data_IF_261973186140
#
_entry.id   IF_261973186140
#
_cell.length_a   1.000
_cell.length_b   1.000
_cell.length_c   1.000
_cell.angle_alpha   90.00
_cell.angle_beta   90.00
_cell.angle_gamma   90.00
#
_symmetry.space_group_name_H-M   'P 1'
#
loop_
_entity.id
_entity.type
_entity.pdbx_description
1 polymer ?
#
# COMPACT_ATOMS: atom_id res chain seq x y z
N UNK A 1 31.26 -6.74 -12.79
CA UNK A 1 32.19 -5.71 -12.63
C UNK A 1 31.75 -5.48 -10.88
N UNK A 2 32.84 -5.28 -10.11
CA UNK A 2 32.34 -5.07 -8.98
C UNK A 2 32.32 -3.37 -8.60
N UNK A 3 30.69 -2.73 -8.39
CA UNK A 3 30.64 -1.03 -8.99
C UNK A 3 30.05 -1.14 -7.21
N UNK A 4 30.50 0.27 -6.91
CA UNK A 4 30.13 1.77 -5.29
C UNK A 4 28.64 1.52 -5.70
N UNK A 5 28.03 2.09 -4.66
CA UNK A 5 26.85 2.25 -5.10
C UNK A 5 26.64 3.95 -4.11
N UNK A 6 25.89 5.11 -5.41
CA UNK A 6 25.75 5.89 -4.15
C UNK A 6 25.08 6.00 -3.29
N UNK A 7 24.40 5.79 -2.97
CA UNK A 7 23.97 5.23 -1.26
C UNK A 7 25.14 5.37 -0.52
N UNK A 8 25.98 4.66 -1.03
CA UNK A 8 26.94 4.38 0.24
C UNK A 8 28.07 5.16 0.35
N UNK A 9 28.22 6.05 -0.76
CA UNK A 9 28.88 7.16 -0.80
C UNK A 9 28.36 8.20 -0.36
N UNK A 10 26.68 8.52 -0.26
CA UNK A 10 26.12 9.44 0.60
C UNK A 10 25.89 9.16 2.09
N UNK A 11 26.59 7.90 2.59
CA UNK A 11 26.17 7.29 3.68
C UNK A 11 27.52 7.77 4.84
N UNK A 12 28.38 7.17 3.91
CA UNK A 12 30.06 7.60 4.38
C UNK A 12 30.86 8.43 3.34
N UNK A 13 30.04 9.49 3.46
CA UNK A 13 30.84 10.28 1.93
C UNK A 13 32.76 10.73 2.62
N UNK A 14 32.80 11.41 3.86
CA UNK A 14 34.22 11.75 4.11
C UNK A 14 35.70 10.07 3.73
N UNK A 15 34.68 8.75 3.90
CA UNK A 15 36.02 7.40 3.87
C UNK A 15 36.10 7.85 1.98
N UNK A 16 35.28 8.01 1.68
CA UNK A 16 35.17 8.06 0.14
C UNK A 16 35.83 9.30 -0.36
N UNK A 17 36.43 10.39 0.43
CA UNK A 17 36.90 11.59 -0.10
C UNK A 17 38.42 10.86 -1.01
N UNK A 18 38.28 11.11 -2.16
CA UNK A 18 39.87 11.01 -2.49
C UNK A 18 39.60 9.66 -3.45
N UNK A 19 38.83 8.47 -2.87
CA UNK A 19 38.66 7.36 -3.30
C UNK A 19 38.37 7.15 -4.59
N UNK A 20 39.07 6.37 -5.57
CA UNK A 20 38.83 6.08 -7.20
C UNK A 20 37.51 5.34 -6.60
N UNK A 21 36.37 5.28 -7.59
CA UNK A 21 35.11 4.24 -7.20
C UNK A 21 34.28 4.16 -8.81
N UNK A 22 33.91 2.96 -9.26
CA UNK A 22 33.28 2.77 -10.02
C UNK A 22 31.70 2.52 -10.08
N UNK A 23 31.11 3.37 -10.58
CA UNK A 23 29.56 2.98 -10.57
C UNK A 23 29.24 3.58 -11.70
N UNK A 24 27.77 2.63 -11.74
CA UNK A 24 27.09 2.96 -13.43
C UNK A 24 25.37 3.03 -12.95
N UNK A 25 24.78 3.65 -13.90
CA UNK A 25 23.76 4.11 -13.41
C UNK A 25 22.84 5.02 -14.71
N UNK A 26 21.65 5.21 -14.75
CA UNK A 26 20.94 6.09 -15.77
C UNK A 26 21.29 8.24 -15.62
N UNK A 27 21.94 8.19 -16.59
CA UNK A 27 21.34 10.34 -17.20
C UNK A 27 19.98 10.61 -16.59
N UNK A 28 19.48 11.27 -15.69
CA UNK A 28 18.73 12.30 -15.37
C UNK A 28 18.76 13.38 -16.23
N UNK A 29 20.04 14.07 -16.04
CA UNK A 29 20.35 15.33 -16.70
C UNK A 29 22.03 15.35 -17.36
N UNK A 30 22.06 15.93 -18.14
CA UNK A 30 23.74 16.05 -18.73
C UNK A 30 23.68 17.75 -19.43
N UNK A 31 24.40 18.44 -19.23
CA UNK A 31 25.31 19.72 -19.50
C UNK A 31 26.17 19.46 -20.49
N UNK A 32 26.35 20.11 -21.34
CA UNK A 32 27.88 20.37 -22.02
C UNK A 32 28.11 21.65 -22.04
N UNK A 33 29.15 22.05 -21.66
CA UNK A 33 29.99 23.85 -21.87
C UNK A 33 31.28 23.34 -22.50
N UNK A 34 31.18 22.48 -23.48
CA UNK A 34 32.38 22.56 -24.56
C UNK A 34 34.05 21.85 -24.10
N UNK A 35 34.22 22.80 -22.76
CA UNK A 35 35.43 22.23 -22.24
C UNK A 35 35.47 21.11 -21.16
N UNK A 36 34.05 21.09 -20.52
CA UNK A 36 33.66 20.37 -19.50
C UNK A 36 32.27 20.18 -19.73
N UNK A 37 31.51 19.24 -18.62
CA UNK A 37 30.20 18.27 -18.69
C UNK A 37 30.09 18.01 -17.30
N UNK A 38 28.90 18.05 -17.42
CA UNK A 38 27.86 17.76 -16.10
C UNK A 38 26.93 16.94 -16.05
N UNK A 39 26.90 15.00 -15.66
CA UNK A 39 25.74 14.31 -15.47
C UNK A 39 25.30 14.33 -14.56
N UNK A 40 23.98 14.32 -13.65
CA UNK A 40 23.36 13.94 -12.80
C UNK A 40 23.08 12.56 -13.20
N UNK A 41 23.56 11.53 -12.36
CA UNK A 41 23.61 10.30 -12.86
C UNK A 41 22.64 9.30 -11.17
N UNK A 42 22.24 8.49 -11.87
CA UNK A 42 20.97 8.17 -10.60
C UNK A 42 21.52 6.37 -10.70
N UNK A 43 22.09 5.50 -10.07
CA UNK A 43 22.07 4.08 -9.93
C UNK A 43 20.90 3.32 -9.39
N UNK A 44 19.80 4.14 -9.51
CA UNK A 44 18.89 3.39 -8.19
C UNK A 44 19.19 2.79 -6.82
N UNK A 45 20.43 3.27 -6.26
CA UNK A 45 20.09 2.84 -4.75
C UNK A 45 19.60 3.09 -4.03
N UNK A 46 19.57 4.95 -4.09
CA UNK A 46 18.94 5.97 -3.65
C UNK A 46 18.38 6.97 -4.19
N UNK A 47 17.60 7.54 -3.40
CA UNK A 47 16.83 8.82 -3.98
C UNK A 47 17.66 10.03 -4.76
N UNK A 48 18.49 9.87 -4.38
CA UNK A 48 19.48 11.10 -4.53
C UNK A 48 20.24 11.24 -6.02
N UNK A 49 20.64 11.89 -7.27
CA UNK A 49 21.77 11.17 -7.89
C UNK A 49 22.80 12.23 -7.71
N UNK A 50 23.79 11.65 -7.75
CA UNK A 50 25.48 12.56 -8.13
C UNK A 50 25.88 13.14 -9.33
N UNK A 51 26.09 14.06 -9.16
CA UNK A 51 26.77 15.38 -9.79
C UNK A 51 28.52 14.48 -10.77
N UNK A 52 27.99 14.24 -11.49
CA UNK A 52 30.04 13.59 -12.58
C UNK A 52 30.05 15.01 -12.87
N UNK A 53 31.24 15.36 -12.91
CA UNK A 53 32.00 16.35 -13.62
C UNK A 53 33.11 15.59 -14.99
N UNK A 54 33.26 15.76 -16.00
CA UNK A 54 34.11 15.18 -16.84
C UNK A 54 34.23 16.18 -18.04
N UNK A 55 35.74 16.15 -18.29
CA UNK A 55 36.67 17.32 -19.08
C UNK A 55 36.84 16.93 -20.25
N UNK A 56 36.98 17.56 -21.44
CA UNK A 56 37.33 17.13 -22.08
C UNK A 56 38.94 16.39 -22.64
N UNK A 57 39.60 17.27 -22.17
CA UNK A 57 41.33 16.70 -22.29
C UNK A 57 41.36 15.47 -21.07
N UNK A 58 40.78 15.07 -20.54
CA UNK A 58 40.88 13.55 -19.77
C UNK A 58 39.97 13.10 -19.99
N UNK A 59 38.46 12.87 -20.94
CA UNK A 59 37.91 11.91 -21.41
C UNK A 59 37.82 11.83 -22.69
N UNK A 60 38.31 10.35 -23.48
CA UNK A 60 38.94 9.97 -24.81
C UNK A 60 37.58 10.17 -25.76
N UNK A 61 36.52 9.91 -25.35
CA UNK A 61 34.79 9.80 -26.04
C UNK A 61 34.25 10.83 -25.29
N UNK A 62 35.06 12.21 -25.05
CA UNK A 62 34.27 13.69 -24.85
C UNK A 62 33.02 13.66 -25.55
N UNK A 63 32.88 13.71 -26.71
CA UNK A 63 31.99 13.95 -27.85
C UNK A 63 30.61 12.93 -27.74
N UNK A 64 31.19 11.49 -27.60
CA UNK A 64 30.39 10.35 -27.49
C UNK A 64 29.44 10.51 -26.21
N UNK A 65 30.28 11.35 -25.36
CA UNK A 65 29.01 11.16 -23.78
C UNK A 65 28.45 12.65 -24.08
N UNK A 66 28.86 13.87 -24.58
CA UNK A 66 28.24 15.05 -24.64
C UNK A 66 26.86 14.81 -25.26
N UNK A 67 27.32 14.30 -26.40
CA UNK A 67 25.93 13.94 -27.19
C UNK A 67 24.58 13.19 -26.87
N UNK A 68 24.98 11.78 -25.55
CA UNK A 68 24.13 11.19 -24.86
C UNK A 68 22.60 11.99 -24.06
N UNK A 69 21.46 11.16 -24.54
CA UNK A 69 20.24 11.86 -24.22
C UNK A 69 20.17 11.19 -22.87
N UNK A 70 18.80 11.63 -21.93
CA UNK A 70 18.37 11.30 -20.52
C UNK A 70 17.86 9.98 -20.59
N UNK A 71 18.20 9.08 -19.96
CA UNK A 71 17.59 8.05 -20.14
C UNK A 71 19.06 6.99 -20.28
N UNK A 72 20.20 7.25 -20.88
CA UNK A 72 21.47 6.77 -21.26
C UNK A 72 21.77 6.04 -20.13
N UNK A 73 22.28 4.60 -19.95
CA UNK A 73 23.24 4.09 -18.95
C UNK A 73 24.60 4.46 -19.42
N UNK A 74 24.87 4.52 -18.08
CA UNK A 74 26.78 4.45 -18.10
C UNK A 74 27.60 3.70 -17.07
N UNK A 75 28.44 3.71 -17.32
CA UNK A 75 29.49 3.61 -16.57
C UNK A 75 30.79 3.97 -16.49
N UNK A 76 30.94 4.89 -14.76
CA UNK A 76 31.80 6.05 -14.74
C UNK A 76 32.56 5.56 -13.60
N UNK A 77 33.92 5.67 -14.29
CA UNK A 77 35.13 5.48 -13.21
C UNK A 77 35.60 6.94 -13.06
N UNK A 78 36.07 7.38 -11.75
CA UNK A 78 36.50 8.57 -11.45
C UNK A 78 36.38 8.89 -9.87
N UNK A 79 37.27 10.05 -9.04
CA UNK A 79 38.05 10.16 -8.27
C UNK A 79 36.51 10.97 -6.98
N UNK A 80 36.21 10.86 -6.13
CA UNK A 80 34.92 11.33 -4.72
C UNK A 80 35.72 12.47 -4.74
N UNK A 81 35.14 13.24 -5.13
CA UNK A 81 35.54 15.40 -4.75
C UNK A 81 34.74 15.67 -3.28
N UNK A 82 35.10 16.38 -2.84
CA UNK A 82 34.05 16.91 -1.65
C UNK A 82 34.27 18.45 -2.11
N UNK A 83 32.86 18.59 -1.90
CA UNK A 83 32.36 19.97 -2.43
C UNK A 83 31.38 20.41 -0.83
N UNK A 84 32.16 20.80 -0.40
CA UNK A 84 31.54 21.36 1.11
C UNK A 84 30.70 22.56 0.54
N UNK A 85 30.73 23.80 -0.01
CA UNK A 85 30.36 25.10 -0.22
C UNK A 85 29.25 24.79 -1.21
N UNK A 86 28.98 23.66 -1.87
CA UNK A 86 28.35 23.21 -2.99
C UNK A 86 26.84 22.85 -2.33
N UNK A 87 25.60 22.77 -3.01
CA UNK A 87 24.82 22.21 -2.75
C UNK A 87 24.01 20.07 -2.79
N UNK A 88 24.88 19.90 -3.22
CA UNK A 88 25.92 18.41 -3.36
C UNK A 88 27.15 18.36 -2.14
N UNK A 89 26.99 17.64 -1.17
CA UNK A 89 28.42 17.54 -0.38
C UNK A 89 29.56 16.76 -1.17
N UNK A 90 29.68 15.80 -1.97
CA UNK A 90 30.44 15.54 -3.26
C UNK A 90 30.46 15.84 -4.71
N UNK A 91 30.73 15.34 -5.48
CA UNK A 91 30.92 15.45 -7.07
C UNK A 91 32.05 14.22 -7.14
N UNK A 92 31.95 13.43 -8.55
CA UNK A 92 32.81 12.72 -9.15
C UNK A 92 33.07 13.05 -9.94
N UNK A 93 34.66 13.35 -10.21
CA UNK A 93 35.41 13.68 -11.37
C UNK A 93 35.74 12.66 -12.49
N UNK A 94 35.47 12.21 -13.19
CA UNK A 94 35.19 10.95 -14.33
C UNK A 94 36.98 10.87 -14.90
N UNK A 95 37.42 10.15 -14.69
CA UNK A 95 38.71 9.16 -15.30
C UNK A 95 38.29 8.74 -16.55
N UNK A 96 37.22 8.08 -16.72
CA UNK A 96 36.66 7.22 -17.86
C UNK A 96 35.09 7.17 -17.50
N UNK A 97 34.65 6.89 -18.90
CA UNK A 97 33.07 6.95 -19.21
C UNK A 97 32.72 6.19 -20.44
N UNK A 98 32.00 4.86 -19.81
CA UNK A 98 31.26 4.01 -20.62
C UNK A 98 30.03 3.69 -21.18
N UNK A 99 29.73 3.83 -22.30
CA UNK A 99 27.92 3.84 -22.94
C UNK A 99 27.70 2.69 -22.56
N UNK A 100 27.11 2.00 -21.82
CA UNK A 100 26.54 0.81 -21.58
C UNK A 100 25.26 0.34 -22.89
N UNK A 101 24.62 2.09 -22.73
CA UNK A 101 23.06 1.71 -23.59
C UNK A 101 22.97 3.64 -23.82
N UNK A 102 22.43 3.24 -25.16
CA UNK A 102 22.63 4.70 -25.55
C UNK A 102 20.40 4.94 -25.35
N UNK A 103 20.17 6.39 -25.09
CA UNK A 103 18.83 6.87 -25.19
C UNK A 103 18.49 7.21 -26.54
N UNK A 104 17.23 7.27 -27.13
CA UNK A 104 16.92 8.26 -28.23
C UNK A 104 16.49 9.24 -28.00
N UNK A 105 16.49 10.24 -29.21
CA UNK A 105 15.56 11.56 -28.68
C UNK A 105 13.55 11.05 -28.45
N UNK A 106 13.17 10.21 -28.93
CA UNK A 106 12.14 9.96 -28.78
C UNK A 106 11.67 9.46 -27.24
N UNK A 107 13.07 8.90 -25.98
CA UNK A 107 12.87 8.72 -24.82
C UNK A 107 11.59 10.01 -24.54
N UNK A 108 10.07 9.60 -23.53
CA UNK A 108 9.58 10.07 -23.17
C UNK A 108 9.56 11.51 -22.02
N UNK A 109 10.16 10.98 -21.25
CA UNK A 109 10.85 11.80 -19.78
C UNK A 109 11.78 12.14 -20.10
N UNK A 110 11.36 13.59 -21.09
CA UNK A 110 12.03 14.50 -21.33
C UNK A 110 11.75 15.73 -19.82
N UNK A 111 13.74 16.10 -19.59
CA UNK A 111 13.55 17.10 -18.04
C UNK A 111 12.92 18.08 -18.57
N UNK A 112 11.33 17.86 -17.84
CA UNK A 112 10.74 18.81 -17.67
C UNK A 112 9.40 18.27 -16.60
N UNK A 113 8.29 19.11 -16.73
CA UNK A 113 7.49 18.52 -15.76
C UNK A 113 6.65 17.92 -16.10
N UNK A 114 6.17 17.03 -16.33
CA UNK A 114 5.01 15.87 -16.69
C UNK A 114 4.11 15.65 -15.70
N UNK A 115 2.67 15.35 -16.39
CA UNK A 115 1.74 15.03 -15.21
C UNK A 115 1.20 13.69 -15.03
N UNK A 116 0.48 13.70 -13.89
CA UNK A 116 0.66 12.49 -13.32
C UNK A 116 -0.30 11.21 -14.59
N UNK A 117 -0.95 11.63 -15.28
CA UNK A 117 -2.01 10.88 -16.52
C UNK A 117 -1.25 10.91 -17.39
N UNK A 118 0.19 11.59 -17.45
CA UNK A 118 0.71 11.01 -18.54
C UNK A 118 1.69 9.95 -18.49
N UNK A 119 2.38 10.13 -16.90
CA UNK A 119 2.90 9.22 -16.81
C UNK A 119 2.58 7.62 -16.07
N UNK A 120 1.29 7.70 -16.02
CA UNK A 120 -0.09 6.66 -16.07
C UNK A 120 0.23 6.06 -17.37
N UNK A 121 0.41 6.52 -18.04
CA UNK A 121 0.36 5.88 -19.73
C UNK A 121 1.98 5.29 -19.90
N UNK A 122 2.84 5.91 -19.61
CA UNK A 122 4.03 5.57 -19.25
C UNK A 122 4.68 4.41 -17.68
N UNK A 123 3.96 3.73 -17.47
CA UNK A 123 3.91 3.00 -16.40
C UNK A 123 4.98 2.55 -15.92
N UNK A 124 5.89 1.68 -17.36
CA UNK A 124 7.17 0.81 -17.43
C UNK A 124 8.17 2.23 -17.65
N UNK A 125 7.70 3.25 -17.65
CA UNK A 125 9.09 4.39 -17.42
C UNK A 125 9.09 4.99 -15.87
N UNK A 126 7.57 5.58 -15.43
CA UNK A 126 7.57 6.35 -14.47
C UNK A 126 8.46 6.17 -13.08
N UNK A 127 8.47 5.09 -12.61
CA UNK A 127 9.61 5.05 -11.72
C UNK A 127 11.06 5.59 -11.99
N UNK A 128 11.36 6.17 -12.98
CA UNK A 128 12.37 7.04 -13.32
C UNK A 128 12.18 8.56 -13.18
N UNK A 129 10.74 8.36 -12.90
CA UNK A 129 10.62 10.10 -12.53
C UNK A 129 10.86 9.93 -10.48
N UNK A 130 11.15 11.05 -9.88
CA UNK A 130 11.15 11.44 -8.84
C UNK A 130 9.93 11.29 -8.15
N UNK A 131 8.94 11.44 -8.29
CA UNK A 131 7.55 11.04 -7.92
C UNK A 131 7.42 9.89 -7.35
N UNK A 132 7.74 9.09 -8.40
CA UNK A 132 7.42 7.63 -8.61
C UNK A 132 8.59 6.87 -8.07
N UNK A 133 9.79 7.46 -8.40
CA UNK A 133 11.36 6.59 -7.45
C UNK A 133 10.86 7.31 -6.02
N UNK A 134 10.60 8.63 -5.68
CA UNK A 134 9.82 8.33 -3.70
C UNK A 134 8.89 7.57 -2.95
N UNK A 135 7.96 7.26 -4.06
CA UNK A 135 6.36 6.58 -4.01
C UNK A 135 7.02 4.87 -3.89
N UNK A 136 7.60 4.49 -4.85
CA UNK A 136 8.11 3.05 -4.59
C UNK A 136 9.33 2.73 -3.63
N UNK A 137 9.97 3.81 -3.06
CA UNK A 137 10.88 3.24 -1.86
C UNK A 137 9.92 3.84 -0.90
N UNK A 138 9.34 4.11 -0.69
CA UNK A 138 8.04 4.07 0.66
C UNK A 138 7.90 3.06 0.60
N UNK A 139 7.12 2.58 -0.49
CA UNK A 139 6.30 1.30 -0.51
C UNK A 139 6.93 0.57 -0.08
N UNK A 140 8.19 -0.01 -0.60
CA UNK A 140 9.41 -0.64 -0.17
C UNK A 140 9.85 -0.99 1.48
N UNK A 141 9.77 0.46 1.82
CA UNK A 141 9.88 0.24 3.03
C UNK A 141 8.97 0.15 4.23
N UNK A 142 7.92 0.49 3.82
CA UNK A 142 6.74 0.79 4.42
C UNK A 142 6.48 -1.01 4.64
N UNK A 143 6.87 -1.66 3.44
CA UNK A 143 6.07 -3.53 3.11
C UNK A 143 7.28 -4.09 4.25
N UNK A 144 8.34 -3.60 3.80
CA UNK A 144 9.34 -4.28 5.29
C UNK A 144 9.38 -3.85 6.62
N UNK A 145 8.36 -2.74 7.02
CA UNK A 145 8.17 -2.25 8.55
C UNK A 145 7.03 -3.13 8.74
N UNK A 146 6.42 -3.33 8.01
CA UNK A 146 5.02 -4.38 8.36
C UNK A 146 5.40 -5.57 8.53
N UNK A 147 6.38 -6.40 7.90
CA UNK A 147 6.68 -7.63 7.97
C UNK A 147 7.73 -7.26 9.25
N UNK A 148 8.16 -6.80 9.32
CA UNK A 148 9.21 -6.62 10.76
C UNK A 148 8.42 -6.03 12.07
N UNK A 149 7.73 -5.10 12.34
CA UNK A 149 6.77 -5.08 13.48
C UNK A 149 5.65 -6.56 13.54
N UNK A 150 5.11 -7.63 12.77
CA UNK A 150 4.81 -8.44 13.04
C UNK A 150 5.35 -9.69 13.57
N UNK A 151 6.86 -9.74 12.86
CA UNK A 151 7.79 -10.69 13.11
C UNK A 151 8.46 -10.53 14.66
N UNK A 152 8.59 -9.47 15.24
CA UNK A 152 9.27 -8.79 16.16
C UNK A 152 8.30 -9.15 17.55
N UNK A 153 6.71 -9.16 17.29
CA UNK A 153 5.93 -9.76 17.75
C UNK A 153 5.60 -10.99 18.17
N UNK A 154 6.28 -12.04 17.34
CA UNK A 154 6.02 -13.34 17.82
C UNK A 154 4.83 -14.08 16.52
N UNK A 155 4.60 -12.94 15.59
CA UNK A 155 3.38 -13.35 14.66
C UNK A 155 4.15 -14.39 13.77
N UNK A 156 3.41 -15.22 12.62
CA UNK A 156 3.31 -16.09 12.18
C UNK A 156 2.88 -15.63 10.63
N UNK A 157 3.80 -15.33 9.42
CA UNK A 157 3.02 -14.85 8.20
C UNK A 157 2.26 -16.15 7.58
N UNK A 158 1.39 -15.92 7.37
CA UNK A 158 0.52 -17.18 6.33
C UNK A 158 0.29 -16.68 4.98
N UNK A 159 0.31 -17.50 4.13
CA UNK A 159 -0.05 -17.60 2.23
C UNK A 159 -1.26 -18.06 2.74
N UNK A 160 -2.29 -16.72 2.19
CA UNK A 160 -3.70 -17.82 2.71
C UNK A 160 -4.21 -17.93 0.52
N UNK A 161 -4.98 -18.60 0.28
CA UNK A 161 -5.57 -19.02 -1.34
C UNK A 161 -5.35 -17.56 -2.06
N UNK A 162 -4.90 -17.16 -2.96
CA UNK A 162 -5.72 -16.15 -3.89
C UNK A 162 -6.76 -16.84 -4.88
N UNK A 163 -6.86 -17.72 -5.45
CA UNK A 163 -7.73 -18.46 -5.59
C UNK A 163 -8.72 -19.14 -4.97
N UNK A 164 -10.11 -18.88 -4.82
CA UNK A 164 -10.85 -19.68 -3.71
C UNK A 164 -12.25 -19.54 -3.91
N UNK A 165 -13.25 -20.67 -3.70
CA UNK A 165 -14.34 -20.48 -3.75
C UNK A 165 -15.09 -20.38 -3.06
N UNK A 166 -14.43 -19.53 -1.14
CA UNK A 166 -15.10 -19.01 -0.77
C UNK A 166 -15.28 -17.38 -0.88
N UNK A 167 -16.48 -16.69 -0.46
CA UNK A 167 -16.70 -15.78 -0.53
C UNK A 167 -16.32 -15.00 1.08
N UNK A 168 -15.90 -14.37 1.81
CA UNK A 168 -15.35 -13.94 2.67
C UNK A 168 -15.82 -12.67 2.81
N UNK A 169 -16.50 -11.60 2.47
CA UNK A 169 -17.60 -10.55 2.52
C UNK A 169 -18.87 -11.04 2.42
N UNK A 170 -19.11 -12.26 1.31
CA UNK A 170 -20.59 -12.77 1.18
C UNK A 170 -21.58 -11.71 0.67
N UNK A 171 -21.49 -10.99 -0.27
CA UNK A 171 -21.71 -9.87 -1.38
C UNK A 171 -20.25 -9.52 -2.02
N UNK A 172 -19.48 -9.77 -2.20
CA UNK A 172 -18.14 -9.13 -2.95
C UNK A 172 -18.53 -9.41 -4.44
N UNK A 173 -18.32 -8.90 -5.47
CA UNK A 173 -17.88 -8.51 -6.85
C UNK A 173 -16.64 -9.01 -6.68
N UNK A 174 -17.15 -10.68 -7.05
CA UNK A 174 -15.45 -11.49 -7.62
C UNK A 174 -15.10 -11.42 -8.50
N UNK A 175 -13.94 -11.30 -9.54
CA UNK A 175 -13.39 -11.78 -10.36
C UNK A 175 -13.20 -13.40 -10.83
N UNK A 176 -13.86 -14.29 -11.84
CA UNK A 176 -13.99 -15.61 -12.11
C UNK A 176 -13.08 -16.07 -12.35
N UNK A 177 -12.76 -17.41 -12.08
CA UNK A 177 -11.50 -18.15 -12.40
C UNK A 177 -11.93 -19.31 -12.88
N UNK A 178 -11.80 -19.53 -14.18
CA UNK A 178 -12.34 -20.54 -14.65
C UNK A 178 -11.58 -21.09 -16.38
N UNK A 179 -11.16 -22.29 -16.08
CA UNK A 179 -10.71 -22.77 -18.06
C UNK A 179 -11.14 -23.06 -19.16
N UNK A 180 -12.81 -23.05 -18.40
CA UNK A 180 -14.03 -23.36 -19.97
C UNK A 180 -13.97 -22.42 -20.56
N UNK A 181 -13.81 -23.18 -22.30
CA UNK A 181 -14.19 -22.02 -22.84
C UNK A 181 -15.52 -20.76 -23.40
N UNK A 182 -15.36 -19.90 -23.04
CA UNK A 182 -16.02 -18.77 -22.81
C UNK A 182 -17.41 -18.91 -24.14
N UNK A 183 -17.13 -19.65 -25.10
CA UNK A 183 -17.66 -19.79 -26.45
C UNK A 183 -18.74 -21.40 -26.34
N UNK A 184 -18.07 -22.20 -25.84
CA UNK A 184 -18.93 -23.14 -25.30
C UNK A 184 -19.16 -24.00 -24.17
N UNK A 185 -19.66 -23.37 -23.57
CA UNK A 185 -20.12 -23.60 -21.57
C UNK A 185 -21.21 -24.52 -21.50
N UNK A 186 -20.00 -25.89 -20.89
CA UNK A 186 -21.17 -26.59 -20.27
C UNK A 186 -21.85 -26.24 -19.76
N UNK A 187 -23.34 -27.00 -19.91
CA UNK A 187 -24.73 -26.59 -18.98
C UNK A 187 -25.35 -27.54 -18.14
N UNK A 188 -25.76 -27.67 -16.57
CA UNK A 188 -26.23 -28.63 -16.31
C UNK A 188 -28.26 -28.62 -16.83
N UNK A 189 -28.63 -29.61 -16.54
CA UNK A 189 -30.21 -29.73 -16.97
C UNK A 189 -31.06 -28.14 -17.07
N UNK A 190 -31.02 -27.42 -15.44
CA UNK A 190 -31.35 -25.90 -15.41
C UNK A 190 -31.06 -25.11 -16.04
N UNK A 191 -29.73 -25.42 -16.92
CA UNK A 191 -29.27 -24.63 -18.14
C UNK A 191 -28.11 -23.32 -17.43
N UNK A 192 -27.87 -23.75 -16.11
CA UNK A 192 -26.62 -22.88 -15.39
C UNK A 192 -25.88 -23.51 -15.89
N UNK A 193 -24.17 -22.52 -15.55
CA UNK A 193 -22.66 -23.01 -15.86
C UNK A 193 -22.29 -24.50 -14.92
N UNK A 194 -22.24 -25.49 -15.85
CA UNK A 194 -21.57 -26.58 -15.03
C UNK A 194 -20.08 -27.11 -14.65
N UNK A 195 -19.68 -26.14 -13.73
CA UNK A 195 -18.38 -26.06 -13.01
C UNK A 195 -18.29 -27.21 -12.56
N UNK A 196 -18.22 -28.18 -12.87
CA UNK A 196 -17.78 -29.51 -12.24
C UNK A 196 -16.66 -29.88 -13.69
N UNK A 197 -17.50 -29.22 -14.60
CA UNK A 197 -16.30 -29.65 -16.29
C UNK A 197 -15.04 -28.59 -15.97
N UNK A 198 -15.12 -28.01 -14.97
CA UNK A 198 -13.90 -26.94 -14.79
C UNK A 198 -12.74 -27.57 -14.30
N UNK A 199 -11.44 -26.82 -14.29
CA UNK A 199 -10.26 -26.95 -13.69
C UNK A 199 -10.47 -27.53 -12.32
N UNK A 200 -11.27 -26.86 -11.56
CA UNK A 200 -11.38 -27.05 -9.74
C UNK A 200 -12.86 -28.02 -9.55
N UNK A 201 -13.37 -28.61 -10.34
CA UNK A 201 -14.85 -29.18 -10.21
C UNK A 201 -15.74 -28.37 -9.66
N UNK A 202 -15.71 -27.28 -9.42
CA UNK A 202 -16.50 -26.18 -8.50
C UNK A 202 -15.95 -24.63 -8.95
N UNK A 203 -16.94 -23.80 -9.12
CA UNK A 203 -16.80 -22.34 -9.38
C UNK A 203 -15.70 -21.55 -8.59
N UNK A 204 -15.03 -21.21 -8.99
CA UNK A 204 -13.92 -20.55 -8.51
C UNK A 204 -13.58 -19.09 -8.68
N UNK A 205 -12.95 -18.06 -7.74
CA UNK A 205 -12.84 -16.96 -8.00
C UNK A 205 -11.07 -17.09 -7.47
N UNK A 206 -11.09 -15.19 -7.56
CA UNK A 206 -9.59 -14.50 -7.06
C UNK A 206 -10.21 -14.22 -6.04
N UNK A 207 -9.72 -14.15 -4.94
CA UNK A 207 -9.89 -13.58 -3.26
C UNK A 207 -10.44 -12.34 -3.14
N UNK A 208 -10.90 -12.10 -2.23
CA UNK A 208 -11.44 -10.35 -2.08
C UNK A 208 -10.47 -10.09 -0.19
N UNK A 209 -10.28 -11.17 0.24
CA UNK A 209 -9.44 -11.31 1.50
C UNK A 209 -8.87 -12.82 1.90
N UNK A 210 -8.12 -12.45 3.14
CA UNK A 210 -7.24 -14.00 3.07
C UNK A 210 -7.75 -14.23 4.91
N UNK A 211 -8.95 -13.13 5.08
CA UNK A 211 -9.34 -13.29 6.69
C UNK A 211 -9.52 -14.72 7.12
N UNK A 212 -10.87 -15.29 6.25
CA UNK A 212 -11.25 -16.77 7.03
C UNK A 212 -10.48 -17.85 6.63
N UNK A 213 -9.67 -17.98 6.09
CA UNK A 213 -8.74 -19.35 6.06
C UNK A 213 -7.73 -18.60 7.05
N UNK A 214 -7.44 -17.01 6.90
CA UNK A 214 -6.55 -17.17 8.41
C UNK A 214 -6.35 -17.05 9.87
N UNK A 215 -8.16 -16.99 9.89
CA UNK A 215 -8.81 -17.40 11.32
C UNK A 215 -7.98 -19.19 11.24
N UNK A 216 -7.93 -19.95 10.36
CA UNK A 216 -7.92 -21.55 11.04
C UNK A 216 -6.13 -21.52 11.40
N UNK A 217 -5.13 -20.55 10.69
CA UNK A 217 -3.67 -20.57 11.15
C UNK A 217 -3.94 -19.56 13.08
N UNK A 218 -4.53 -19.12 12.66
CA UNK A 218 -4.67 -18.01 14.22
C UNK A 218 -5.24 -19.14 15.20
N UNK A 219 -6.42 -19.60 15.08
CA UNK A 219 -6.78 -20.64 16.21
C UNK A 219 -5.58 -22.06 16.60
N UNK A 220 -4.58 -21.96 15.55
CA UNK A 220 -3.75 -23.19 15.94
C UNK A 220 -2.47 -22.59 16.22
N UNK A 221 -2.05 -21.74 15.30
CA UNK A 221 -0.37 -20.50 15.89
C UNK A 221 -0.97 -19.58 17.41
N UNK A 222 -2.02 -18.67 17.45
CA UNK A 222 -2.16 -17.61 18.37
C UNK A 222 -2.27 -16.47 17.75
N UNK A 223 -1.23 -16.09 17.12
CA UNK A 223 -0.91 -14.87 16.52
C UNK A 223 -0.65 -15.39 15.17
N UNK A 224 -1.52 -14.77 13.90
CA UNK A 224 -1.03 -14.54 12.89
C UNK A 224 -0.86 -13.53 11.51
N UNK A 225 -0.38 -12.94 10.76
CA UNK A 225 -1.02 -12.25 9.66
C UNK A 225 -0.69 -12.78 8.05
N UNK A 226 -1.87 -12.26 7.00
CA UNK A 226 -1.77 -12.43 5.81
C UNK A 226 -0.89 -10.99 5.06
N UNK A 227 -0.57 -10.63 4.35
CA UNK A 227 -0.40 -9.80 3.64
C UNK A 227 0.22 -10.02 2.15
N UNK A 228 -1.09 -10.10 1.32
CA UNK A 228 -1.18 -10.36 0.33
C UNK A 228 -2.10 -9.72 -0.98
N UNK A 229 -2.01 -10.08 -1.91
CA UNK A 229 -3.23 -9.46 -3.01
C UNK A 229 -4.27 -9.95 -2.90
N UNK A 230 -5.54 -8.75 -3.27
CA UNK A 230 -6.68 -8.91 -3.09
C UNK A 230 -7.79 -8.38 -4.25
N UNK A 231 -8.43 -8.82 -4.28
CA UNK A 231 -9.50 -8.23 -5.98
C UNK A 231 -10.79 -7.90 -5.97
N UNK A 232 -10.88 -7.03 -6.31
CA UNK A 232 -12.49 -6.49 -5.93
C UNK A 232 -13.46 -5.99 -7.92
N UNK A 233 -13.89 -6.78 -8.61
CA UNK A 233 -15.03 -6.43 -9.24
C UNK A 233 -15.51 -5.45 -9.36
N UNK A 234 -15.80 -4.69 -8.63
CA UNK A 234 -16.51 -3.33 -8.37
C UNK A 234 -16.46 -2.35 -9.21
N UNK A 235 -17.19 -1.88 -9.97
CA UNK A 235 -17.59 -1.22 -11.42
C UNK A 235 -17.60 0.41 -10.47
N UNK A 236 -16.55 0.66 -9.52
CA UNK A 236 -16.06 1.55 -8.86
C UNK A 236 -14.70 2.70 -9.85
N UNK A 237 -14.76 4.00 -10.24
CA UNK A 237 -14.11 4.78 -10.85
C UNK A 237 -13.09 5.67 -10.16
N UNK A 238 -13.42 5.45 -8.89
CA UNK A 238 -12.62 6.59 -8.08
C UNK A 238 -11.40 6.60 -7.79
N UNK A 239 -10.54 7.90 -7.12
CA UNK A 239 -9.52 7.72 -6.84
C UNK A 239 -8.58 6.49 -6.01
N UNK A 240 -9.80 5.62 -4.80
CA UNK A 240 -9.70 5.30 -4.09
C UNK A 240 -9.73 3.56 -4.31
N UNK A 241 -10.28 3.42 -5.17
CA UNK A 241 -10.43 2.18 -6.16
C UNK A 241 -9.75 1.27 -6.95
N UNK A 242 -8.96 0.24 -6.91
CA UNK A 242 -8.08 -0.43 -7.58
C UNK A 242 -9.05 -1.77 -7.37
N UNK A 243 -8.80 -2.74 -8.52
CA UNK A 243 -9.31 -4.14 -8.66
C UNK A 243 -8.68 -4.86 -7.76
N UNK A 244 -6.94 -5.23 -8.03
CA UNK A 244 -5.90 -5.29 -7.44
C UNK A 244 -5.24 -4.79 -6.28
N UNK A 245 -5.52 -4.84 -4.86
CA UNK A 245 -4.35 -4.09 -4.09
C UNK A 245 -3.72 -5.33 -3.12
N UNK A 246 -3.40 -4.56 -2.19
CA UNK A 246 -2.45 -5.56 -1.16
C UNK A 246 -3.40 -5.09 0.31
N UNK A 247 -3.25 -6.10 1.17
CA UNK A 247 -4.02 -6.42 2.36
C UNK A 247 -3.21 -6.82 3.39
N UNK A 248 -3.46 -6.40 4.35
CA UNK A 248 -2.32 -6.58 5.90
C UNK A 248 -3.39 -6.91 6.73
N UNK A 249 -3.60 -8.36 6.81
CA UNK A 249 -4.73 -9.18 7.96
C UNK A 249 -4.08 -9.64 8.94
N UNK A 250 -3.85 -9.10 10.02
CA UNK A 250 -3.81 -9.75 11.24
C UNK A 250 -4.93 -10.31 11.71
N UNK A 251 -4.65 -11.46 12.31
CA UNK A 251 -5.60 -12.33 13.01
C UNK A 251 -4.96 -12.88 14.69
N UNK A 252 -5.51 -12.54 15.41
CA UNK A 252 -4.99 -12.78 17.18
C UNK A 252 -6.34 -13.47 17.65
N UNK A 253 -6.08 -14.92 18.23
CA UNK A 253 -6.48 -15.61 19.52
C UNK A 253 -6.49 -15.02 20.42
N UNK A 254 -7.24 -15.54 21.22
CA UNK A 254 -7.49 -14.96 22.64
C UNK A 254 -7.64 -13.94 23.20
N UNK A 255 -7.62 -12.37 21.77
CA UNK A 255 -8.10 -11.32 22.36
C UNK A 255 -9.06 -10.78 21.51
N UNK A 256 -9.78 -9.88 22.16
CA UNK A 256 -10.92 -9.26 22.20
C UNK A 256 -10.77 -7.70 21.20
N UNK A 257 -11.84 -6.70 21.37
CA UNK A 257 -12.07 -5.79 20.31
C UNK A 257 -10.71 -4.81 21.09
N UNK A 258 -10.52 -4.85 22.12
CA UNK A 258 -10.05 -3.42 22.57
C UNK A 258 -8.11 -3.95 22.74
N UNK A 259 -7.76 -5.28 22.71
CA UNK A 259 -6.50 -6.12 22.35
C UNK A 259 -6.40 -5.57 20.48
N UNK A 260 -7.29 -5.80 20.04
CA UNK A 260 -7.15 -5.89 18.62
C UNK A 260 -6.79 -4.24 18.01
N UNK A 261 -7.51 -3.35 19.02
CA UNK A 261 -7.85 -1.76 18.55
C UNK A 261 -6.55 -1.34 19.05
N UNK A 262 -5.70 -1.88 20.02
CA UNK A 262 -4.68 -1.25 20.49
C UNK A 262 -3.37 -2.57 19.03
N UNK A 263 -3.25 -3.38 18.87
CA UNK A 263 -2.63 -4.02 17.38
C UNK A 263 -2.58 -2.97 16.90
N UNK A 264 -3.52 -2.55 16.40
CA UNK A 264 -3.68 -1.75 14.94
C UNK A 264 -3.30 -0.51 15.36
N UNK A 265 -3.14 0.25 16.22
CA UNK A 265 -3.07 1.54 16.85
C UNK A 265 -1.45 1.25 16.54
N UNK A 266 -0.53 0.48 16.99
CA UNK A 266 0.87 0.23 17.42
C UNK A 266 1.79 -0.10 16.05
N UNK A 267 1.05 -0.83 15.24
CA UNK A 267 1.30 -0.94 13.38
C UNK A 267 0.83 0.26 13.46
N UNK A 268 0.13 1.12 12.82
CA UNK A 268 0.07 2.02 12.77
C UNK A 268 1.26 3.15 12.43
N UNK A 269 1.29 3.63 14.26
CA UNK A 269 2.51 4.29 14.52
C UNK A 269 4.07 3.97 14.51
N UNK A 270 4.27 2.43 14.19
CA UNK A 270 5.15 1.80 14.23
C UNK A 270 5.41 1.90 12.31
N UNK A 271 4.88 1.73 11.86
CA UNK A 271 5.06 2.24 9.79
C UNK A 271 5.30 3.63 10.14
N UNK A 272 4.84 4.22 10.34
CA UNK A 272 4.73 6.30 10.25
C UNK A 272 6.29 6.28 11.04
N UNK A 273 6.52 6.12 11.96
CA UNK A 273 7.92 6.11 12.36
C UNK A 273 9.23 5.75 11.77
N UNK A 274 8.81 4.35 11.46
CA UNK A 274 9.86 3.55 10.68
C UNK A 274 10.01 4.62 9.59
N UNK A 275 9.06 4.57 8.37
CA UNK A 275 9.37 5.54 7.28
C UNK A 275 9.82 7.33 7.45
N UNK A 276 9.60 7.73 8.53
CA UNK A 276 9.93 8.88 9.10
C UNK A 276 11.29 8.78 8.92
N UNK A 277 11.65 7.73 9.93
CA UNK A 277 13.32 7.68 10.24
C UNK A 277 13.94 7.41 9.15
N UNK A 278 13.81 6.50 8.14
CA UNK A 278 13.95 5.60 6.90
C UNK A 278 14.43 5.91 5.66
N UNK A 279 13.26 6.73 5.53
CA UNK A 279 12.86 7.63 4.16
C UNK A 279 12.66 9.30 3.86
N UNK A 280 13.77 9.84 4.85
CA UNK A 280 13.69 11.02 5.44
C UNK A 280 13.41 11.82 3.57
N UNK A 281 14.75 11.51 2.85
CA UNK A 281 14.77 12.48 1.54
C UNK A 281 13.74 12.29 1.17
N UNK A 282 12.59 11.39 0.45
CA UNK A 282 11.44 11.16 0.20
C UNK A 282 10.52 11.56 0.46
N UNK A 283 10.30 11.68 2.15
CA UNK A 283 9.52 12.67 2.74
C UNK A 283 9.51 13.66 2.79
N UNK A 284 10.68 14.46 2.24
CA UNK A 284 11.11 15.94 2.29
C UNK A 284 10.74 16.54 0.77
N UNK A 285 10.61 15.56 -0.10
CA UNK A 285 10.40 15.59 -1.20
C UNK A 285 9.09 15.43 -1.51
N UNK A 286 7.77 14.90 -1.01
CA UNK A 286 6.41 14.67 -0.35
C UNK A 286 6.17 16.07 -0.23
N UNK A 287 6.80 16.52 1.29
CA UNK A 287 6.58 16.69 2.28
C UNK A 287 6.71 18.85 1.28
N UNK A 288 7.54 18.86 0.12
CA UNK A 288 7.63 20.37 -0.38
C UNK A 288 6.86 19.73 -1.90
N UNK A 289 6.31 18.94 -2.65
CA UNK A 289 6.14 18.86 -4.03
C UNK A 289 4.90 18.47 -3.90
N UNK A 290 3.91 17.18 -3.02
CA UNK A 290 2.88 17.15 -3.25
C UNK A 290 1.94 17.07 -2.35
N UNK A 291 2.51 17.67 -0.70
CA UNK A 291 1.25 17.61 0.26
C UNK A 291 2.31 18.69 1.65
N UNK A 292 2.02 19.92 1.59
CA UNK A 292 2.68 20.83 2.01
C UNK A 292 2.07 20.61 3.57
N UNK A 293 3.46 20.35 4.52
CA UNK A 293 2.59 19.58 5.78
C UNK A 293 2.24 18.01 6.92
N UNK A 294 2.90 17.54 5.27
CA UNK A 294 2.96 16.27 5.47
C UNK A 294 3.63 15.50 6.52
N UNK A 295 4.82 16.11 6.64
CA UNK A 295 5.83 15.42 7.42
C UNK A 295 5.66 15.79 8.65
N UNK A 296 4.75 17.18 9.19
CA UNK A 296 4.30 17.89 10.38
C UNK A 296 2.85 16.84 10.66
N UNK A 297 2.19 16.36 9.36
CA UNK A 297 1.17 15.49 9.94
C UNK A 297 1.74 14.24 10.78
N UNK A 298 2.59 13.33 9.63
CA UNK A 298 2.76 12.09 10.13
C UNK A 298 3.44 11.96 11.30
N UNK A 299 4.26 13.16 11.99
CA UNK A 299 4.92 13.05 12.95
C UNK A 299 4.24 13.49 13.88
N UNK A 300 2.87 14.33 13.95
CA UNK A 300 2.07 14.41 14.79
C UNK A 300 0.92 13.20 15.29
N UNK A 301 0.80 12.05 14.10
CA UNK A 301 0.13 11.17 14.56
C UNK A 301 0.63 10.45 14.83
N UNK A 302 2.04 9.57 14.52
CA UNK A 302 2.94 9.33 15.67
C UNK A 302 3.35 9.01 16.77
N UNK A 303 3.12 10.36 17.62
CA UNK A 303 3.05 10.82 18.80
C UNK A 303 1.76 11.53 19.07
N UNK A 304 0.50 11.51 18.75
CA UNK A 304 -0.90 11.18 19.36
C UNK A 304 -1.27 10.13 20.07
N UNK A 305 -2.05 10.67 21.03
CA UNK A 305 -2.76 9.04 21.63
C UNK A 305 -4.35 9.30 20.05
N UNK A 306 -5.15 7.80 20.58
CA UNK A 306 -6.31 8.37 19.83
C UNK A 306 -7.45 8.23 21.00
N UNK A 307 -8.98 8.55 20.22
CA UNK A 307 -9.68 8.43 20.89
C UNK A 307 -10.82 7.17 20.54
N UNK A 308 -11.85 7.09 21.43
CA UNK A 308 -13.15 5.78 20.87
C UNK A 308 -14.33 6.27 20.78
N UNK A 309 -14.93 5.84 20.43
CA UNK A 309 -16.63 6.79 20.16
C UNK A 309 -17.47 5.51 19.58
N UNK A 310 -18.71 5.44 19.79
CA UNK A 310 -19.54 4.40 19.59
C UNK A 310 -19.95 5.01 18.71
N UNK A 311 -20.51 3.49 17.24
CA UNK A 311 -21.30 4.38 16.05
C UNK A 311 -22.09 5.29 16.38
N UNK A 312 -23.48 4.56 17.68
CA UNK A 312 -24.61 5.60 18.37
C UNK A 312 -23.72 6.78 18.28
N UNK A 313 -23.22 7.08 19.32
CA UNK A 313 -22.34 8.67 19.52
C UNK A 313 -21.89 9.09 18.47
N UNK A 314 -21.20 8.94 18.02
CA UNK A 314 -20.89 9.25 16.37
C UNK A 314 -22.28 9.96 15.52
N UNK A 315 -22.82 9.41 15.51
CA UNK A 315 -24.36 9.11 14.88
C UNK A 315 -25.06 10.49 15.30
N UNK A 316 -25.12 10.27 16.68
CA UNK A 316 -25.72 11.43 16.98
C UNK A 316 -24.87 12.77 17.64
N UNK A 317 -23.56 12.65 17.43
CA UNK A 317 -22.62 13.75 17.29
C UNK A 317 -22.27 14.96 16.19
N UNK A 318 -22.68 13.50 15.14
CA UNK A 318 -22.92 14.68 13.42
C UNK A 318 -24.48 15.09 13.58
N UNK A 319 -25.67 14.06 13.93
CA UNK A 319 -26.70 14.37 14.03
C UNK A 319 -26.78 16.05 14.64
N UNK A 320 -26.28 16.43 15.79
CA UNK A 320 -26.10 17.44 16.59
C UNK A 320 -25.05 18.63 16.16
N UNK A 321 -24.47 18.33 15.33
CA UNK A 321 -23.03 19.52 14.53
C UNK A 321 -23.45 20.50 14.16
N UNK A 322 -24.95 20.36 13.10
CA UNK A 322 -25.07 21.72 12.86
C UNK A 322 -24.37 22.08 11.40
N UNK A 323 -23.55 21.18 11.06
CA UNK A 323 -22.48 21.11 8.89
C UNK A 323 -23.62 20.48 8.40
N UNK A 324 -23.63 20.57 7.58
CA UNK A 324 -24.34 20.62 5.93
C UNK A 324 -23.85 19.49 5.22
N UNK A 325 -23.82 18.07 5.34
CA UNK A 325 -22.83 16.93 4.99
C UNK A 325 -23.89 16.80 3.50
N UNK A 326 -23.11 16.27 2.50
CA UNK A 326 -23.32 15.91 1.05
C UNK A 326 -24.80 14.72 1.32
N UNK A 327 -24.33 13.76 2.65
CA UNK A 327 -24.89 12.31 2.29
C UNK A 327 -25.48 12.66 3.88
N UNK A 328 -26.84 11.73 4.15
CA UNK A 328 -27.58 12.16 5.39
C UNK A 328 -27.00 11.23 6.47
N UNK A 329 -27.03 11.89 7.72
CA UNK A 329 -26.38 10.61 8.67
C UNK A 329 -27.65 10.49 9.46
N UNK A 330 -27.95 9.07 9.10
CA UNK A 330 -28.83 8.31 9.98
C UNK A 330 -28.13 6.42 10.60
N UNK A 331 -29.36 6.52 11.41
CA UNK A 331 -28.24 5.24 12.54
C UNK A 331 -28.77 4.40 11.20
N UNK A 332 -28.32 3.45 11.27
CA UNK A 332 -27.62 1.74 10.39
C UNK A 332 -27.47 2.39 9.24
N UNK A 333 -26.79 3.12 8.50
CA UNK A 333 -26.36 3.62 7.22
C UNK A 333 -24.65 3.73 7.55
N UNK A 334 -24.22 3.67 6.59
CA UNK A 334 -22.45 3.42 6.42
C UNK A 334 -22.44 4.93 6.65
N UNK A 335 -20.98 5.60 7.34
CA UNK A 335 -20.41 6.46 7.61
C UNK A 335 -19.50 6.97 6.57
N UNK A 336 -19.68 8.02 5.50
CA UNK A 336 -19.17 8.41 4.32
C UNK A 336 -17.94 9.24 4.69
N UNK A 337 -16.92 9.18 3.83
CA UNK A 337 -15.61 10.21 4.18
C UNK A 337 -15.97 11.78 4.79
N UNK A 338 -16.65 12.08 4.67
CA UNK A 338 -17.30 13.27 4.70
C UNK A 338 -17.71 12.97 6.70
N UNK A 339 -18.39 12.84 6.57
CA UNK A 339 -18.41 11.63 8.50
C UNK A 339 -17.39 11.76 9.40
N UNK A 340 -16.54 10.80 8.79
CA UNK A 340 -15.83 10.15 9.10
C UNK A 340 -14.22 11.57 9.65
N UNK A 341 -13.98 12.17 8.34
CA UNK A 341 -13.09 13.60 8.98
C UNK A 341 -13.82 14.72 9.59
N UNK A 342 -15.15 14.73 9.53
CA UNK A 342 -15.42 15.60 10.49
C UNK A 342 -15.51 15.57 12.07
N UNK A 343 -15.54 13.67 12.78
CA UNK A 343 -15.39 13.44 13.53
C UNK A 343 -13.94 13.72 13.95
N UNK A 344 -12.42 13.22 13.00
CA UNK A 344 -10.77 13.51 13.51
C UNK A 344 -10.67 14.86 13.51
N UNK A 345 -11.20 15.56 12.46
CA UNK A 345 -10.47 17.48 12.23
C UNK A 345 -11.33 18.63 13.13
N UNK A 346 -12.48 18.09 12.92
CA UNK A 346 -13.64 19.25 13.40
C UNK A 346 -13.75 18.79 15.31
N UNK A 347 -14.42 17.25 15.43
CA UNK A 347 -14.62 16.79 16.47
C UNK A 347 -13.52 16.72 17.58
N UNK A 348 -12.70 15.37 17.66
CA UNK A 348 -11.47 14.96 18.12
C UNK A 348 -10.27 15.42 17.84
N UNK A 349 -10.38 16.60 16.55
CA UNK A 349 -8.84 16.83 16.21
C UNK A 349 -7.80 15.94 16.18
N UNK A 350 -7.79 14.55 16.46
CA UNK A 350 -7.12 13.40 16.68
C UNK A 350 -7.42 11.92 16.04
N UNK A 351 -6.98 10.93 15.95
CA UNK A 351 -6.87 9.76 15.27
C UNK A 351 -8.79 9.09 16.58
N UNK A 352 -9.73 8.47 15.54
CA UNK A 352 -10.48 8.13 16.03
C UNK A 352 -11.03 6.58 15.91
N UNK A 353 -10.92 5.72 16.89
CA UNK A 353 -11.74 4.16 16.82
C UNK A 353 -13.63 4.68 16.79
N UNK A 354 -14.05 4.76 15.53
CA UNK A 354 -15.45 4.40 15.98
C UNK A 354 -15.85 2.62 16.35
N UNK A 355 -16.70 2.07 17.11
CA UNK A 355 -16.91 0.73 17.33
C UNK A 355 -18.37 0.56 17.22
N UNK A 356 -18.90 -0.82 17.48
CA UNK A 356 -20.15 -1.10 17.92
C UNK A 356 -21.30 -0.63 16.69
N UNK A 357 -20.95 -0.91 16.20
CA UNK A 357 -21.74 -0.82 14.15
C UNK A 357 -22.93 -1.49 14.45
N UNK A 358 -24.09 -1.39 14.00
CA UNK A 358 -25.24 -1.82 13.59
C UNK A 358 -24.69 -3.02 12.62
N UNK A 359 -25.80 -4.24 12.93
CA UNK A 359 -25.65 -5.30 12.50
C UNK A 359 -25.67 -5.53 10.88
N UNK A 360 -26.70 -5.40 10.90
CA UNK A 360 -26.93 -4.99 9.13
C UNK A 360 -25.74 -4.52 8.26
N UNK A 361 -25.09 -3.26 8.47
CA UNK A 361 -24.15 -3.11 7.90
C UNK A 361 -22.63 -3.63 7.81
N UNK A 362 -22.61 -4.61 8.39
CA UNK A 362 -21.13 -5.74 8.98
C UNK A 362 -21.51 -6.65 8.49
N UNK A 363 -20.19 -7.69 8.56
CA UNK A 363 -19.75 -8.71 7.91
C UNK A 363 -20.38 -9.88 8.84
N UNK A 364 -21.11 -11.13 8.07
CA UNK A 364 -21.78 -12.03 9.02
C UNK A 364 -20.90 -12.59 10.44
N UNK A 365 -19.44 -12.67 9.76
CA UNK A 365 -18.22 -12.95 11.14
C UNK A 365 -18.18 -12.43 12.43
N UNK A 366 -18.45 -10.88 12.39
CA UNK A 366 -18.20 -10.17 13.53
C UNK A 366 -18.93 -10.63 14.90
N UNK A 367 -18.76 -10.60 15.81
CA UNK A 367 -19.36 -11.02 17.52
C UNK A 367 -20.37 -9.99 17.32
N UNK A 368 -21.75 -10.55 17.85
CA UNK A 368 -22.73 -9.88 17.83
C UNK A 368 -22.70 -9.42 19.01
N UNK A 369 -22.83 -7.99 19.74
CA UNK A 369 -22.97 -7.59 20.87
C UNK A 369 -24.31 -7.85 22.30
N UNK A 370 -24.43 -7.62 23.26
CA UNK A 370 -25.28 -8.37 24.30
C UNK A 370 -26.46 -7.57 23.45
N UNK A 371 -26.60 -6.48 22.90
CA UNK A 371 -27.72 -5.63 22.50
C UNK A 371 -28.75 -6.74 21.78
N UNK A 372 -28.18 -7.09 20.94
CA UNK A 372 -28.34 -8.15 19.48
C UNK A 372 -28.68 -7.00 18.47
N UNK A 373 -28.40 -5.98 18.47
CA UNK A 373 -28.48 -4.72 17.42
C UNK A 373 -27.03 -4.37 16.82
N UNK A 374 -26.00 -4.52 17.55
CA UNK A 374 -24.54 -4.30 17.16
C UNK A 374 -23.76 -5.01 17.58
N UNK A 375 -23.00 -4.91 16.68
CA UNK A 375 -21.51 -6.23 16.68
C UNK A 375 -19.98 -5.46 16.72
N UNK A 376 -18.98 -5.93 17.70
CA UNK A 376 -17.66 -5.83 17.79
C UNK A 376 -16.81 -4.89 16.38
N UNK A 377 -17.50 -4.24 15.97
CA UNK A 377 -16.47 -3.72 14.51
C UNK A 377 -15.60 -2.37 15.20
N UNK A 378 -14.72 -2.92 14.79
CA UNK A 378 -14.13 -1.11 14.73
C UNK A 378 -13.47 -0.48 13.30
N UNK A 379 -13.64 0.59 13.09
CA UNK A 379 -12.95 1.48 12.25
C UNK A 379 -12.40 2.46 12.56
N UNK A 380 -10.73 2.70 12.77
CA UNK A 380 -9.31 3.26 12.88
C UNK A 380 -10.02 4.38 11.30
N UNK A 381 -10.18 5.84 12.01
CA UNK A 381 -10.28 7.17 11.25
C UNK A 381 -9.20 7.79 11.70
N UNK A 382 -8.61 8.38 10.71
CA UNK A 382 -7.36 9.21 10.76
C UNK A 382 -7.77 10.56 9.71
N UNK A 383 -7.25 11.80 10.44
CA UNK A 383 -7.13 13.22 9.49
C UNK A 383 -6.73 12.67 8.29
N UNK A 384 -7.65 13.29 6.90
CA UNK A 384 -7.14 13.73 5.92
C UNK A 384 -7.64 12.74 4.78
N UNK A 385 -7.90 11.70 5.68
CA UNK A 385 -8.57 10.36 4.74
C UNK A 385 -9.49 9.99 4.99
N UNK A 386 -9.91 9.84 6.71
CA UNK A 386 -11.15 8.99 6.74
C UNK A 386 -10.42 7.27 7.25
N UNK A 387 -11.47 6.34 7.55
CA UNK A 387 -11.22 4.85 7.85
C UNK A 387 -9.95 4.51 6.86
N UNK A 388 -8.96 3.82 7.67
CA UNK A 388 -7.50 3.58 7.01
C UNK A 388 -7.45 2.06 7.96
N UNK A 389 -8.27 1.54 8.58
CA UNK A 389 -8.04 0.19 9.04
C UNK A 389 -9.66 0.15 9.53
N UNK A 390 -10.24 -1.54 9.46
CA UNK A 390 -10.93 -1.87 9.16
C UNK A 390 -11.03 -2.81 9.92
N UNK A 391 -12.02 -3.55 11.29
CA UNK A 391 -11.73 -4.75 11.76
C UNK A 391 -12.71 -5.50 12.90
N UNK A 392 -12.80 -6.05 13.55
CA UNK A 392 -13.79 -7.12 14.53
C UNK A 392 -13.26 -7.87 15.29
N UNK A 393 -14.11 -7.88 16.21
CA UNK A 393 -13.96 -9.02 17.35
C UNK A 393 -14.82 -10.64 16.24
N UNK A 394 -14.24 -11.47 16.14
CA UNK A 394 -14.72 -12.31 15.69
C UNK A 394 -15.77 -13.22 16.14
N UNK A 395 -17.02 -13.83 15.44
CA UNK A 395 -18.10 -14.17 16.16
C UNK A 395 -17.45 -15.95 16.79
N UNK A 396 -17.87 -16.11 18.14
CA UNK A 396 -17.06 -17.51 18.26
C UNK A 396 -18.08 -18.51 18.87
N UNK A 397 -19.48 -17.91 19.16
CA UNK A 397 -20.47 -18.54 19.55
C UNK A 397 -21.03 -19.14 18.18
N UNK A 398 -21.25 -20.32 18.17
CA UNK A 398 -21.65 -21.28 16.64
C UNK A 398 -23.36 -20.60 16.38
N UNK A 399 -23.75 -20.98 17.58
CA UNK A 399 -25.28 -20.93 17.04
C UNK A 399 -25.46 -19.29 16.58
N UNK A 400 -24.86 -18.64 17.93
CA UNK A 400 -25.34 -17.26 17.17
C UNK A 400 -24.23 -16.78 15.54
N UNK A 401 -22.89 -17.51 15.30
CA UNK A 401 -22.92 -17.24 13.71
C UNK A 401 -23.58 -18.16 12.63
N UNK A 402 -24.19 -18.88 12.52
CA UNK A 402 -25.13 -19.89 12.34
C UNK A 402 -26.24 -19.16 11.80
N UNK A 403 -26.74 -18.60 12.62
CA UNK A 403 -27.95 -17.71 12.94
C UNK A 403 -27.88 -16.30 11.73
N UNK A 404 -26.55 -15.86 12.56
CA UNK A 404 -26.03 -14.44 11.38
C UNK A 404 -26.17 -15.20 10.10
N UNK A 405 -25.50 -16.11 9.74
CA UNK A 405 -25.08 -16.84 7.87
C UNK A 405 -26.81 -16.87 7.48
N UNK A 406 -27.55 -17.37 8.22
CA UNK A 406 -28.88 -17.50 7.42
C UNK A 406 -29.50 -15.89 7.39
N UNK A 407 -29.44 -15.35 8.21
CA UNK A 407 -29.88 -14.08 8.06
C UNK A 407 -29.17 -13.23 6.78
N UNK A 408 -27.93 -13.18 6.36
CA UNK A 408 -27.00 -13.11 4.98
C UNK A 408 -27.65 -13.88 4.19
N UNK A 409 -28.30 -14.71 4.51
CA UNK A 409 -28.77 -16.11 2.59
C UNK A 409 -27.38 -16.85 2.27
N UNK A 410 -26.18 -17.05 3.57
CA UNK A 410 -25.75 -18.06 3.76
C UNK A 410 -25.43 -19.52 3.94
N UNK A 411 -25.05 -20.06 2.93
CA UNK A 411 -25.62 -21.97 3.37
C UNK A 411 -24.09 -22.15 4.28
N UNK A 412 -24.47 -23.17 5.25
CA UNK A 412 -23.89 -23.80 5.66
C UNK A 412 -22.53 -24.75 5.49
N UNK A 413 -23.20 -25.05 4.37
CA UNK A 413 -22.24 -26.21 3.54
C UNK A 413 -21.08 -25.63 2.46
N UNK A 414 -21.29 -24.16 2.02
CA UNK A 414 -20.46 -23.71 1.88
C UNK A 414 -18.84 -23.11 2.43
N UNK A 415 -19.45 -23.26 4.13
CA UNK A 415 -18.89 -22.52 5.38
C UNK A 415 -18.44 -23.59 5.92
N UNK A 416 -18.90 -24.63 6.03
CA UNK A 416 -18.61 -26.31 6.92
C UNK A 416 -17.45 -25.93 7.65
N UNK A 417 -16.06 -25.72 7.39
CA UNK A 417 -14.63 -25.94 7.41
C UNK A 417 -14.76 -24.82 8.47
N UNK A 418 -15.23 -23.62 8.20
CA UNK A 418 -15.26 -22.35 9.13
C UNK A 418 -16.09 -22.86 10.37
N UNK A 419 -17.12 -23.15 9.93
CA UNK A 419 -18.22 -23.31 11.62
C UNK A 419 -17.18 -24.58 12.41
N UNK A 420 -16.65 -25.71 11.52
CA UNK A 420 -15.71 -26.52 12.43
C UNK A 420 -14.61 -25.86 13.35
N UNK A 421 -14.32 -24.57 12.91
CA UNK A 421 -12.94 -23.73 13.68
C UNK A 421 -14.06 -23.53 15.45
N UNK A 422 -15.36 -23.59 15.11
CA UNK A 422 -15.58 -23.27 16.48
C UNK A 422 -16.76 -24.32 17.33
N UNK A 423 -16.68 -25.54 16.54
CA UNK A 423 -16.69 -26.66 17.40
C UNK A 423 -15.47 -27.42 17.97
N UNK A 424 -14.33 -26.98 17.06
CA UNK A 424 -13.03 -27.99 17.72
C UNK A 424 -12.03 -27.34 18.51
N UNK A 425 -12.33 -26.83 19.77
CA UNK A 425 -11.64 -25.47 20.32
C UNK A 425 -11.86 -24.73 20.25
N UNK A 426 -12.72 -23.45 19.08
CA UNK A 426 -13.02 -22.22 18.95
C UNK A 426 -12.75 -21.19 20.70
N UNK A 427 -12.40 -19.80 20.27
CA UNK A 427 -11.77 -19.54 21.22
C UNK A 427 -11.96 -17.47 20.87
N UNK A 428 -12.61 -16.83 21.77
CA UNK A 428 -12.24 -15.59 21.38
C UNK A 428 -11.27 -15.21 20.41
N UNK A 429 -11.30 -14.48 19.01
CA UNK A 429 -10.23 -13.84 18.47
C UNK A 429 -10.89 -12.99 17.96
N UNK A 430 -9.74 -12.07 17.47
CA UNK A 430 -9.97 -10.70 16.71
C UNK A 430 -8.97 -9.97 15.35
N UNK A 431 -9.47 -9.53 15.09
CA UNK A 431 -8.28 -9.42 13.44
C UNK A 431 -8.76 -7.92 12.59
N UNK A 432 -7.92 -7.32 11.92
CA UNK A 432 -8.56 -6.56 11.02
C UNK A 432 -7.93 -6.20 9.54
N UNK A 433 -8.27 -5.55 8.42
CA UNK A 433 -7.18 -5.19 7.27
C UNK A 433 -7.12 -3.72 7.31
N UNK A 434 -5.97 -4.03 7.08
CA UNK A 434 -5.24 -2.26 6.34
C UNK A 434 -4.99 -3.04 5.14
N UNK A 435 -5.59 -1.70 3.66
CA UNK A 435 -4.99 -1.59 2.50
C UNK A 435 -3.61 -1.03 2.56
N UNK A 436 -3.10 -2.07 2.09
CA UNK A 436 -1.44 -1.31 1.79
C UNK A 436 -1.49 -0.04 0.85
N UNK A 437 -2.30 0.11 -0.28
CA UNK A 437 -2.54 1.53 -1.18
C UNK A 437 -2.42 2.47 -0.22
N UNK A 438 -3.60 2.35 0.99
CA UNK A 438 -4.26 3.01 1.38
C UNK A 438 -3.15 3.93 2.27
N UNK A 439 -2.72 3.08 3.08
CA UNK A 439 -1.53 3.40 4.20
C UNK A 439 -0.04 4.20 2.97
N UNK A 440 0.43 3.85 2.02
CA UNK A 440 1.15 4.51 0.87
C UNK A 440 0.71 5.95 0.85
N UNK A 441 -0.90 6.20 0.62
CA UNK A 441 -1.55 7.06 0.07
C UNK A 441 -1.45 8.21 1.43
N UNK A 442 -1.37 7.57 2.09
CA UNK A 442 -1.22 8.34 3.52
C UNK A 442 0.09 8.72 4.03
N UNK A 443 1.11 7.86 3.66
CA UNK A 443 2.43 8.08 4.06
C UNK A 443 2.98 9.17 2.70
N UNK A 444 2.70 9.27 1.62
CA UNK A 444 3.30 10.35 0.55
C UNK A 444 2.36 11.55 0.29
N UNK A 445 1.46 11.41 0.70
CA UNK A 445 -0.07 12.03 0.48
C UNK A 445 -0.26 12.56 -1.34
N UNK A 446 -0.26 11.33 -1.73
CA UNK A 446 -0.80 11.14 -2.73
C UNK A 446 -1.94 10.82 -3.04
N UNK A 447 -3.12 11.36 -3.60
CA UNK A 447 -4.26 11.42 -3.54
C UNK A 447 -5.06 10.29 -4.59
N UNK A 448 -4.23 9.80 -5.17
CA UNK A 448 -4.87 8.55 -6.31
C UNK A 448 -4.18 7.54 -6.06
N UNK A 449 -5.07 6.16 -5.89
CA UNK A 449 -4.40 4.42 -5.52
C UNK A 449 -3.56 4.47 -6.66
N UNK A 450 -3.94 4.94 -8.14
CA UNK A 450 -2.97 4.65 -9.48
C UNK A 450 -1.81 4.86 -9.34
N UNK A 451 -1.10 5.84 -8.48
CA UNK A 451 0.02 6.38 -8.09
C UNK A 451 0.69 6.06 -7.23
N UNK A 452 0.19 4.79 -6.14
CA UNK A 452 0.97 4.47 -5.10
C UNK A 452 1.05 2.81 -5.50
N UNK A 453 0.48 2.18 -7.13
CA UNK A 453 0.83 1.18 -7.47
C UNK A 453 1.46 0.86 -8.58
N UNK A 454 2.87 -0.25 -8.47
CA UNK A 454 3.59 -0.11 -9.91
C UNK A 454 2.71 -0.28 -10.81
N UNK A 455 1.32 -1.05 -11.55
CA UNK A 455 0.77 -1.43 -12.53
C UNK A 455 -0.69 -1.39 -12.22
N UNK A 456 -1.19 -0.49 -12.41
CA UNK A 456 -2.80 -0.34 -11.52
C UNK A 456 -3.49 -1.09 -12.26
N UNK A 457 -4.42 -1.85 -11.51
CA UNK A 457 -5.68 -2.95 -12.49
C UNK A 457 -6.56 -1.87 -12.26
N UNK A 458 -7.56 -1.20 -13.12
CA UNK A 458 -8.85 -0.64 -12.25
C UNK A 458 -9.93 -0.83 -13.91
N UNK A 459 -11.20 -0.72 -13.55
CA UNK A 459 -12.17 -0.39 -14.83
C UNK A 459 -11.59 -0.12 -15.84
N UNK A 460 -11.23 -0.91 -16.92
CA UNK A 460 -10.94 -0.22 -18.53
C UNK A 460 -9.50 -0.50 -18.28
N UNK A 461 -9.00 -0.74 -17.51
CA UNK A 461 -7.12 -0.64 -17.54
C UNK A 461 -6.51 -1.95 -17.22
N UNK A 462 -6.09 -2.44 -17.79
CA UNK A 462 -5.54 -3.64 -17.65
C UNK A 462 -3.97 -3.96 -18.34
N UNK A 463 -3.41 -2.83 -19.32
CA UNK A 463 -2.10 -2.54 -19.85
C UNK A 463 -0.75 -2.95 -18.73
N UNK A 464 -0.13 -3.38 -19.22
CA UNK A 464 1.05 -4.32 -18.92
C UNK A 464 1.52 -5.48 -18.37
#
# INVERSE_FOLDING_TARGET
>A
MKRDFIRSIYEDTQSYAGREVTIGGWVRNLRDSKAFGFIDLNDGSCFKCVQVVFERDKIENYDEIAHQNVGASLVIKGTVELTPAMKQPFEIKATEIAVEGTSTPEYPLQPKRHSVEFLREQAYLRPRTNLFSAAFRVRSEAAYAIHKFFHDRGFVYVHTPIITASDAEGAGEMFRVTTLDMNDLPRTEDGEVDYTQDFFGKSANLTVSGQLEGETYALAYGKIYTFGPTFRAENSNTARHAAEFWMIEPEIAFADLEDNMQLAWDMITYIIRHVLENCPQEIDFFNSFVEKGLKDRLTTLANSDYKRVTYTEAVEILKGCGADFKYPVEWGIDLQTEHERYLTEQVYKCPVFVTDYPKEIKAFYMRLNDDGKTVAAMDLLVPGVGEIIGGSQREERIDVLTARMAECGLAEEDYWWYLNLRRFGGTKHAGYGLGFERIIMYLTGISNIRDVLPYPRTVGNAEY
#
